data_IF_822689717210
#
_entry.id   IF_822689717210
#
_cell.length_a   1.000
_cell.length_b   1.000
_cell.length_c   1.000
_cell.angle_alpha   90.00
_cell.angle_beta   90.00
_cell.angle_gamma   90.00
#
_symmetry.space_group_name_H-M   'P 1'
#
loop_
_entity.id
_entity.type
_entity.pdbx_description
1 polymer ?
#
# COMPACT_ATOMS: atom_id res chain seq x y z
N UNK A 1 5.29 -29.09 -9.50
CA UNK A 1 5.94 -28.06 -8.61
C UNK A 1 6.64 -27.40 -8.42
N UNK A 2 6.47 -26.05 -8.50
CA UNK A 2 7.38 -24.76 -8.47
C UNK A 2 7.99 -25.10 -6.86
N UNK A 3 9.72 -25.50 -6.88
CA UNK A 3 10.63 -25.62 -5.92
C UNK A 3 11.31 -24.13 -4.87
N UNK A 4 10.45 -24.33 -3.89
CA UNK A 4 10.65 -23.27 -2.86
C UNK A 4 12.49 -22.81 -2.97
N UNK A 5 12.30 -21.83 -3.63
CA UNK A 5 13.23 -20.84 -3.94
C UNK A 5 13.19 -19.86 -2.39
N UNK A 6 13.80 -18.58 -1.59
CA UNK A 6 14.01 -17.99 -1.06
C UNK A 6 13.32 -17.01 -1.39
N UNK A 7 13.42 -16.55 -2.59
CA UNK A 7 12.95 -15.50 -3.32
C UNK A 7 11.43 -15.95 -3.44
N UNK A 8 11.10 -16.95 -4.35
CA UNK A 8 9.88 -17.54 -4.28
C UNK A 8 8.73 -17.46 -2.69
N UNK A 9 9.69 -17.59 -2.14
CA UNK A 9 8.93 -18.11 -0.64
C UNK A 9 8.95 -16.24 -0.28
N UNK A 10 9.72 -15.09 -0.57
CA UNK A 10 9.66 -13.54 -0.38
C UNK A 10 8.53 -13.05 -0.52
N UNK A 11 8.28 -13.64 -2.13
CA UNK A 11 7.46 -12.53 -2.66
C UNK A 11 5.75 -13.46 -2.91
N UNK A 12 5.61 -14.70 -3.01
CA UNK A 12 4.40 -15.74 -3.20
C UNK A 12 4.04 -15.92 -1.82
N UNK A 13 4.66 -15.93 -0.87
CA UNK A 13 3.98 -15.78 0.34
C UNK A 13 3.20 -14.24 0.92
N UNK A 14 3.96 -13.45 0.77
CA UNK A 14 3.52 -12.01 1.08
C UNK A 14 3.18 -11.02 -0.51
N UNK A 15 1.35 -11.12 -0.49
CA UNK A 15 1.32 -10.44 -1.38
C UNK A 15 1.60 -9.25 -1.30
N UNK A 16 1.64 -9.07 -2.64
CA UNK A 16 1.87 -7.28 -3.42
C UNK A 16 3.46 -6.55 -2.63
N UNK A 17 4.19 -7.70 -2.34
CA UNK A 17 5.66 -7.48 -2.07
C UNK A 17 6.75 -7.12 -3.62
N UNK A 18 5.81 -7.66 -4.51
CA UNK A 18 6.79 -7.18 -5.92
C UNK A 18 6.48 -6.05 -6.12
N UNK A 19 5.10 -5.46 -5.74
CA UNK A 19 4.76 -4.13 -6.28
C UNK A 19 5.54 -3.24 -5.11
N UNK A 20 5.72 -3.40 -3.97
CA UNK A 20 6.16 -2.47 -2.87
C UNK A 20 7.72 -1.92 -3.09
N UNK A 21 8.03 -3.17 -3.34
CA UNK A 21 9.64 -3.56 -3.57
C UNK A 21 10.38 -2.93 -5.03
N UNK A 22 9.06 -3.11 -5.60
CA UNK A 22 9.60 -2.50 -7.08
C UNK A 22 9.41 -1.19 -7.21
N UNK A 23 8.52 -0.37 -6.61
CA UNK A 23 8.00 1.02 -6.16
C UNK A 23 9.32 1.23 -5.69
N UNK A 24 9.41 0.78 -4.17
CA UNK A 24 10.65 1.45 -3.77
C UNK A 24 11.78 1.41 -3.76
N UNK A 25 12.49 0.20 -4.71
CA UNK A 25 13.76 -0.22 -4.62
C UNK A 25 14.44 0.10 -6.25
N UNK A 26 13.05 -0.01 -7.50
CA UNK A 26 13.70 0.56 -8.94
C UNK A 26 12.85 2.02 -9.02
N UNK A 27 14.13 2.60 -9.87
CA UNK A 27 13.66 4.36 -9.76
C UNK A 27 12.90 4.31 -11.05
N UNK A 28 12.22 4.82 -10.80
CA UNK A 28 10.84 5.48 -11.85
C UNK A 28 11.17 5.30 -13.42
N UNK A 29 12.02 6.20 -13.55
CA UNK A 29 13.05 6.54 -14.77
C UNK A 29 13.10 4.87 -15.72
N UNK A 30 13.28 4.04 -14.95
CA UNK A 30 14.10 2.71 -15.44
C UNK A 30 13.27 1.73 -15.02
N UNK A 31 12.08 1.45 -14.53
CA UNK A 31 11.33 0.93 -14.23
C UNK A 31 10.57 0.06 -15.54
N UNK A 32 10.34 0.47 -16.56
CA UNK A 32 10.37 -0.31 -17.77
C UNK A 32 11.56 -0.96 -18.28
N UNK A 33 12.82 0.07 -18.75
CA UNK A 33 14.19 -0.87 -18.72
C UNK A 33 14.41 -2.16 -18.37
N UNK A 34 14.02 -1.65 -16.58
CA UNK A 34 14.35 -3.35 -15.70
C UNK A 34 13.31 -4.13 -16.12
N UNK A 35 12.15 -4.00 -15.93
CA UNK A 35 11.19 -5.38 -16.60
C UNK A 35 11.68 -6.11 -18.42
N UNK A 36 11.98 -5.31 -19.08
CA UNK A 36 12.57 -5.20 -20.45
C UNK A 36 14.12 -6.18 -20.06
N UNK A 37 14.96 -6.01 -19.76
CA UNK A 37 16.10 -6.76 -19.66
C UNK A 37 16.02 -7.92 -18.18
N UNK A 38 14.80 -7.62 -17.33
CA UNK A 38 14.95 -8.99 -16.49
C UNK A 38 13.83 -9.62 -17.40
N UNK A 39 13.05 -9.97 -18.57
CA UNK A 39 12.16 -11.04 -18.72
C UNK A 39 12.46 -11.30 -20.16
N UNK A 40 12.66 -12.60 -20.35
CA UNK A 40 13.00 -13.17 -21.75
C UNK A 40 12.14 -12.83 -22.99
N UNK A 41 13.21 -12.53 -23.69
CA UNK A 41 12.82 -11.48 -25.47
C UNK A 41 11.42 -12.34 -26.05
N UNK A 42 11.38 -13.56 -25.97
CA UNK A 42 10.56 -14.63 -26.11
C UNK A 42 8.88 -14.60 -25.28
N UNK A 43 9.13 -13.69 -24.49
CA UNK A 43 7.64 -14.06 -23.60
C UNK A 43 7.39 -12.20 -23.87
N UNK A 44 8.62 -11.62 -23.58
CA UNK A 44 8.12 -10.06 -24.26
C UNK A 44 6.98 -9.58 -25.54
N UNK A 45 7.35 -10.85 -26.51
CA UNK A 45 6.73 -10.79 -28.14
C UNK A 45 5.53 -11.43 -27.67
N UNK A 46 4.78 -11.95 -26.50
CA UNK A 46 3.56 -12.21 -26.29
C UNK A 46 2.63 -10.95 -26.27
N UNK A 47 1.47 -11.33 -27.00
CA UNK A 47 0.52 -10.01 -26.95
C UNK A 47 -0.16 -9.82 -25.77
N UNK A 48 0.10 -10.11 -24.68
CA UNK A 48 -0.17 -9.61 -23.66
C UNK A 48 0.82 -8.53 -23.40
N UNK A 49 1.99 -7.81 -23.59
CA UNK A 49 2.50 -7.44 -23.10
C UNK A 49 2.27 -5.90 -24.54
N UNK A 50 1.49 -6.23 -25.51
CA UNK A 50 1.06 -5.27 -26.29
C UNK A 50 0.67 -3.50 -25.71
N UNK A 51 0.92 -3.54 -24.47
CA UNK A 51 0.06 -2.45 -23.89
C UNK A 51 0.68 -2.16 -22.12
N UNK A 52 0.68 -1.17 -21.57
CA UNK A 52 1.11 -0.93 -20.32
C UNK A 52 0.47 -1.72 -19.17
N UNK A 53 1.32 -2.74 -18.81
CA UNK A 53 0.92 -3.41 -17.60
C UNK A 53 1.31 -3.10 -16.57
N UNK A 54 0.61 -3.46 -15.70
CA UNK A 54 1.51 -3.10 -14.25
C UNK A 54 2.52 -4.14 -13.77
N UNK A 55 3.01 -4.31 -12.53
CA UNK A 55 3.91 -4.91 -12.17
C UNK A 55 3.24 -6.27 -12.01
N UNK A 56 2.42 -6.09 -10.87
CA UNK A 56 1.67 -7.52 -11.03
C UNK A 56 0.81 -8.48 -11.48
N UNK A 57 0.29 -7.59 -12.63
CA UNK A 57 -0.25 -8.40 -13.68
C UNK A 57 0.63 -8.83 -14.76
N UNK A 58 1.92 -8.51 -14.78
CA UNK A 58 3.04 -9.33 -15.49
C UNK A 58 3.41 -10.69 -14.78
N UNK A 59 3.85 -9.94 -13.66
CA UNK A 59 4.47 -11.49 -11.89
C UNK A 59 3.21 -11.97 -12.56
N UNK A 60 1.81 -11.96 -12.41
CA UNK A 60 0.90 -12.70 -12.23
C UNK A 60 0.79 -13.69 -13.69
N UNK A 61 0.60 -12.89 -14.92
CA UNK A 61 0.97 -13.94 -16.38
C UNK A 61 2.49 -14.80 -16.31
N UNK A 62 3.47 -14.16 -15.62
CA UNK A 62 4.25 -15.37 -15.55
C UNK A 62 4.45 -16.34 -14.61
N UNK A 63 3.33 -16.31 -13.47
CA UNK A 63 3.17 -17.45 -12.73
C UNK A 63 2.47 -18.12 -13.18
N UNK A 64 1.51 -17.88 -13.99
CA UNK A 64 0.57 -18.62 -14.71
C UNK A 64 1.63 -19.78 -15.68
N UNK A 65 2.31 -18.85 -16.38
CA UNK A 65 3.40 -19.68 -17.58
C UNK A 65 4.01 -20.44 -17.07
N UNK A 66 4.67 -20.38 -15.62
CA UNK A 66 5.81 -20.73 -14.95
C UNK A 66 4.94 -22.39 -14.27
N UNK A 67 3.83 -22.34 -14.19
CA UNK A 67 2.88 -23.10 -13.58
C UNK A 67 2.86 -24.01 -14.38
N UNK A 68 2.48 -23.67 -15.61
CA UNK A 68 2.45 -24.48 -16.62
C UNK A 68 3.56 -25.22 -17.63
N UNK A 69 4.43 -25.13 -16.47
CA UNK A 69 6.04 -25.68 -17.19
C UNK A 69 6.99 -24.90 -18.00
N UNK A 70 6.48 -23.28 -18.34
CA UNK A 70 7.46 -22.70 -18.94
C UNK A 70 8.83 -22.39 -18.45
N UNK A 71 9.90 -22.69 -18.50
CA UNK A 71 10.84 -22.36 -18.16
C UNK A 71 11.73 -20.95 -18.27
N UNK A 72 11.02 -20.27 -19.28
CA UNK A 72 11.50 -18.73 -19.48
C UNK A 72 10.82 -18.27 -18.94
N UNK A 73 9.63 -18.02 -18.51
CA UNK A 73 8.95 -17.34 -17.65
C UNK A 73 9.01 -17.42 -16.45
N UNK A 74 9.48 -18.75 -15.95
CA UNK A 74 10.05 -18.75 -14.51
C UNK A 74 11.56 -18.24 -13.89
N UNK A 75 11.95 -18.31 -15.11
CA UNK A 75 13.93 -17.45 -15.26
C UNK A 75 13.09 -16.23 -15.46
N UNK A 76 12.17 -15.13 -15.74
CA UNK A 76 12.09 -14.47 -16.01
C UNK A 76 11.56 -14.01 -14.55
N UNK A 77 10.47 -14.62 -13.90
CA UNK A 77 9.63 -13.93 -12.36
C UNK A 77 11.16 -14.49 -11.28
N UNK A 78 12.24 -15.65 -11.47
CA UNK A 78 13.43 -15.26 -10.78
C UNK A 78 14.44 -14.08 -10.60
N UNK A 79 14.53 -13.10 -12.23
CA UNK A 79 15.54 -12.44 -12.37
C UNK A 79 14.70 -11.31 -11.85
N UNK A 80 13.46 -11.09 -12.36
CA UNK A 80 12.74 -9.83 -11.68
C UNK A 80 12.95 -9.57 -9.98
N UNK A 81 12.24 -10.67 -9.04
CA UNK A 81 12.34 -10.82 -8.04
C UNK A 81 13.99 -10.54 -7.37
N UNK A 82 14.62 -11.19 -7.97
CA UNK A 82 16.49 -10.85 -7.58
C UNK A 82 16.75 -9.19 -8.02
N UNK A 83 16.69 -8.61 -8.84
CA UNK A 83 16.80 -7.31 -9.25
C UNK A 83 15.72 -6.30 -8.55
N UNK A 84 14.39 -6.70 -7.93
CA UNK A 84 13.55 -6.05 -6.86
C UNK A 84 14.64 -5.80 -5.64
N UNK A 85 14.98 -6.97 -5.48
CA UNK A 85 15.39 -6.54 -4.05
C UNK A 85 17.09 -6.05 -4.07
N UNK A 86 17.66 -6.65 -5.56
CA UNK A 86 19.29 -6.34 -5.30
C UNK A 86 19.09 -5.94 -6.71
N UNK A 87 18.65 -4.55 -6.63
CA UNK A 87 18.87 -3.70 -7.95
C UNK A 87 20.57 -3.26 -8.46
N UNK A 88 21.03 -3.47 -9.41
CA UNK A 88 22.01 -2.63 -9.88
C UNK A 88 21.77 -1.55 -10.31
N UNK A 89 23.23 -0.61 -10.03
CA UNK A 89 23.33 0.68 -9.53
C UNK A 89 22.66 1.48 -10.99
N UNK A 90 22.92 0.94 -11.29
CA UNK A 90 21.56 1.60 -12.67
C UNK A 90 20.37 1.64 -12.83
N UNK A 91 19.35 0.98 -12.10
CA UNK A 91 18.39 0.53 -12.01
C UNK A 91 17.87 1.24 -10.47
N UNK A 92 18.62 1.43 -9.98
CA UNK A 92 18.68 1.48 -7.97
C UNK A 92 17.65 2.49 -8.05
N UNK A 93 16.75 2.49 -7.14
CA UNK A 93 16.02 4.13 -6.39
C UNK A 93 16.65 4.37 -5.06
N UNK A 94 17.59 6.02 -5.10
CA UNK A 94 18.01 6.17 -4.08
C UNK A 94 17.34 7.34 -3.25
N UNK A 95 15.93 7.46 -3.38
CA UNK A 95 15.54 8.47 -3.59
C UNK A 95 14.78 8.40 -1.42
N UNK A 96 14.65 9.54 -0.35
CA UNK A 96 14.45 8.63 0.79
C UNK A 96 12.92 8.47 1.05
N UNK A 97 12.60 7.16 2.06
CA UNK A 97 11.19 7.36 2.46
C UNK A 97 11.45 7.07 4.19
N UNK A 98 10.31 7.58 4.49
CA UNK A 98 9.82 7.98 5.69
C UNK A 98 9.00 6.51 5.78
N UNK A 99 9.68 5.80 7.11
CA UNK A 99 8.75 4.69 7.99
C UNK A 99 7.89 4.95 9.02
N UNK A 100 6.67 4.46 8.85
CA UNK A 100 6.63 4.75 10.34
C UNK A 100 5.69 2.57 10.53
N UNK A 101 6.27 2.30 11.80
CA UNK A 101 5.71 0.73 12.51
C UNK A 101 6.30 -0.35 11.69
N UNK A 102 6.07 -0.45 10.86
CA UNK A 102 6.30 -1.37 9.89
C UNK A 102 7.89 -1.96 9.63
N UNK A 103 7.66 -3.60 9.33
CA UNK A 103 9.19 -4.59 9.50
C UNK A 103 9.31 -4.33 8.10
N UNK A 104 8.80 -3.94 6.90
CA UNK A 104 9.76 -4.26 6.09
C UNK A 104 10.74 -3.78 5.63
N UNK A 105 11.22 -2.78 6.16
CA UNK A 105 12.89 -2.11 6.07
C UNK A 105 14.17 -3.48 5.85
N UNK A 106 13.61 -4.78 5.74
CA UNK A 106 14.82 -5.61 5.85
C UNK A 106 15.01 -5.95 4.09
N UNK A 107 13.64 -5.33 3.03
CA UNK A 107 13.79 -5.75 1.51
C UNK A 107 14.53 -4.55 0.99
N UNK A 108 14.34 -3.31 1.97
CA UNK A 108 14.64 -2.17 0.88
C UNK A 108 15.94 -1.63 0.78
N UNK A 109 16.73 -1.98 -0.52
CA UNK A 109 17.49 -1.59 -0.63
C UNK A 109 18.50 -0.10 -0.06
N UNK A 110 19.39 -0.40 0.42
CA UNK A 110 20.47 0.57 1.23
C UNK A 110 19.85 1.72 1.95
N UNK A 111 18.89 0.20 2.77
CA UNK A 111 17.59 0.95 3.67
C UNK A 111 18.56 1.94 4.95
N UNK A 112 19.99 1.67 5.51
CA UNK A 112 20.76 2.77 6.23
C UNK A 112 21.52 4.15 5.40
N UNK A 113 20.68 3.72 4.40
CA UNK A 113 21.02 5.40 3.65
C UNK A 113 19.42 6.20 3.45
N UNK A 114 18.50 5.41 3.10
CA UNK A 114 17.15 5.89 2.55
C UNK A 114 16.04 5.74 3.51
N UNK A 115 16.23 5.03 4.68
CA UNK A 115 14.99 4.83 5.66
C UNK A 115 14.88 5.97 6.70
N UNK A 116 14.12 6.68 6.83
CA UNK A 116 13.87 7.14 8.19
C UNK A 116 12.79 6.67 8.88
N UNK A 117 13.42 6.35 10.14
CA UNK A 117 11.92 5.62 10.88
C UNK A 117 11.47 6.33 12.10
N UNK A 118 10.60 6.16 11.97
CA UNK A 118 9.65 6.71 13.24
C UNK A 118 8.40 5.82 13.50
N UNK A 119 9.03 4.87 14.60
CA UNK A 119 8.14 3.80 15.08
C UNK A 119 7.04 3.84 15.52
N UNK A 120 7.06 5.01 16.32
CA UNK A 120 5.54 5.36 16.79
C UNK A 120 5.29 6.58 16.23
N UNK A 121 5.57 7.39 15.31
CA UNK A 121 4.53 8.31 14.56
C UNK A 121 5.39 9.34 15.59
N UNK A 122 6.21 9.54 16.27
CA UNK A 122 6.64 10.71 17.38
C UNK A 122 7.16 12.10 16.14
N UNK A 123 7.82 11.42 15.69
CA UNK A 123 8.65 12.66 14.50
C UNK A 123 7.98 13.26 13.44
N UNK A 124 6.92 12.57 12.89
CA UNK A 124 5.54 12.96 11.93
C UNK A 124 4.81 14.26 13.10
N UNK A 125 4.19 13.16 13.86
CA UNK A 125 3.42 14.52 15.12
C UNK A 125 3.82 15.81 15.34
N UNK A 126 5.10 15.68 16.09
CA UNK A 126 5.76 16.37 16.58
C UNK A 126 6.69 17.79 15.92
N UNK A 127 7.17 17.09 14.75
CA UNK A 127 7.53 18.34 13.78
C UNK A 127 7.28 18.15 12.41
N UNK A 128 6.14 17.28 12.20
CA UNK A 128 6.17 17.69 10.40
C UNK A 128 4.48 17.65 10.56
N UNK A 129 3.38 17.40 11.33
CA UNK A 129 2.49 17.63 11.64
C UNK A 129 2.07 18.76 11.51
N UNK A 130 1.25 19.69 10.28
CA UNK A 130 0.58 20.97 10.29
C UNK A 130 -0.96 20.66 10.46
N UNK A 131 -1.66 21.82 10.30
CA UNK A 131 -3.16 22.26 10.61
C UNK A 131 -3.36 21.81 8.67
N UNK A 132 -2.48 22.54 8.12
CA UNK A 132 -2.88 22.44 6.72
C UNK A 132 -2.07 21.14 6.24
N UNK A 133 -2.83 20.18 5.74
CA UNK A 133 -2.56 18.48 5.29
C UNK A 133 -1.54 19.09 4.02
N UNK A 134 -1.65 19.32 3.28
CA UNK A 134 -1.07 20.08 2.07
C UNK A 134 0.59 20.45 2.55
N UNK A 135 0.50 21.06 3.67
CA UNK A 135 1.86 21.78 4.17
C UNK A 135 2.74 20.64 5.38
N UNK A 136 1.57 19.74 5.42
CA UNK A 136 2.37 18.58 6.46
C UNK A 136 3.02 17.69 5.24
N UNK A 137 2.58 17.66 3.64
CA UNK A 137 3.30 16.79 3.19
C UNK A 137 4.36 17.63 1.73
N UNK A 138 4.46 19.16 2.05
CA UNK A 138 4.96 19.91 1.21
C UNK A 138 6.43 20.41 2.31
N UNK A 139 6.61 19.88 3.59
CA UNK A 139 7.75 20.09 4.82
C UNK A 139 8.01 18.27 4.47
N UNK A 140 7.38 17.49 4.57
CA UNK A 140 7.81 16.01 4.10
C UNK A 140 8.84 15.69 2.85
N UNK A 141 8.30 16.62 1.40
CA UNK A 141 9.21 16.49 0.40
C UNK A 141 10.21 17.71 0.47
N UNK A 142 10.48 18.78 1.11
CA UNK A 142 11.00 19.73 1.61
C UNK A 142 12.57 18.92 2.46
N UNK A 143 12.33 18.11 3.18
CA UNK A 143 12.99 17.09 4.27
C UNK A 143 13.82 16.20 2.33
N UNK A 144 13.59 15.72 1.43
CA UNK A 144 13.84 15.39 0.50
C UNK A 144 12.72 13.65 0.81
N UNK A 145 11.63 13.26 1.55
CA UNK A 145 11.03 12.28 1.74
C UNK A 145 10.53 11.86 0.21
N UNK A 146 10.45 10.81 -0.16
CA UNK A 146 9.84 10.65 -1.67
C UNK A 146 8.81 9.87 -2.11
N UNK A 147 8.46 8.79 -0.53
CA UNK A 147 7.72 7.74 -0.36
C UNK A 147 8.04 7.52 1.52
N UNK A 148 6.11 7.71 1.98
CA UNK A 148 5.62 6.88 2.95
C UNK A 148 5.48 5.99 2.98
N UNK A 149 5.98 5.13 3.85
CA UNK A 149 5.85 3.21 4.02
C UNK A 149 5.26 3.17 5.64
N UNK A 150 4.47 3.20 5.71
CA UNK A 150 3.27 3.33 6.68
C UNK A 150 2.68 1.79 7.32
N UNK A 151 2.48 1.42 8.64
CA UNK A 151 1.66 0.27 9.29
C UNK A 151 0.82 1.33 10.02
N UNK A 152 -0.79 0.88 9.15
CA UNK A 152 -1.75 1.41 9.48
C UNK A 152 -2.60 1.18 10.93
N UNK A 153 -2.38 -0.18 11.01
CA UNK A 153 -3.00 -1.01 12.60
C UNK A 153 -1.78 -0.90 13.60
N UNK A 154 -0.71 0.11 13.48
CA UNK A 154 0.30 -0.02 14.68
C UNK A 154 -0.39 0.75 16.17
N UNK A 155 -1.60 1.34 16.37
CA UNK A 155 -2.05 1.97 17.13
C UNK A 155 -2.66 0.64 17.57
N UNK A 156 -3.37 -0.05 17.26
CA UNK A 156 -3.45 -1.39 18.59
C UNK A 156 -2.24 -1.93 19.44
N UNK A 157 -1.45 -1.39 19.45
CA UNK A 157 -0.14 -1.72 20.91
C UNK A 157 -0.68 -0.56 21.79
N UNK A 158 -1.94 0.63 21.41
CA UNK A 158 -1.22 1.58 22.81
C UNK A 158 -3.04 1.26 23.75
N UNK A 159 -1.91 0.66 24.73
CA UNK A 159 -2.60 0.33 25.98
C UNK A 159 -2.93 1.26 27.44
N UNK A 160 -1.84 2.59 27.06
CA UNK A 160 -1.48 3.80 27.77
C UNK A 160 -2.52 4.02 28.07
N UNK A 161 -3.48 4.80 29.34
CA UNK A 161 -4.52 5.65 29.63
C UNK A 161 -4.77 6.24 28.75
N UNK A 162 -3.68 7.35 28.76
CA UNK A 162 -3.36 8.93 27.82
C UNK A 162 -3.97 8.34 26.40
N UNK A 163 -3.92 7.40 26.00
CA UNK A 163 -4.33 6.71 24.31
C UNK A 163 -3.48 7.56 23.49
N UNK A 164 -2.13 7.78 23.53
CA UNK A 164 -1.59 9.18 23.15
C UNK A 164 -0.57 8.52 21.88
N UNK A 165 -0.74 7.32 21.17
CA UNK A 165 -0.35 7.04 20.11
C UNK A 165 -1.43 6.74 19.20
N UNK A 166 -2.86 6.40 19.36
CA UNK A 166 -4.16 6.03 19.28
C UNK A 166 -4.15 7.93 18.44
N UNK A 167 -3.97 8.33 18.96
CA UNK A 167 -4.19 10.02 18.66
C UNK A 167 -3.27 10.21 17.74
N UNK A 168 -2.20 9.97 17.62
CA UNK A 168 -1.28 10.62 16.39
C UNK A 168 -1.39 9.85 15.14
N UNK A 169 -1.65 8.12 15.30
CA UNK A 169 -2.07 7.61 13.92
C UNK A 169 -3.56 8.28 13.72
N UNK A 170 -4.26 8.77 14.52
CA UNK A 170 -6.21 9.61 14.17
C UNK A 170 -5.38 10.76 13.07
N UNK A 171 -4.10 12.25 13.88
CA UNK A 171 -3.79 12.67 12.88
C UNK A 171 -2.88 12.19 11.84
N UNK A 172 -2.49 10.87 11.93
CA UNK A 172 -1.76 10.71 10.94
C UNK A 172 -2.86 10.30 9.78
N UNK A 173 -4.00 9.61 9.76
CA UNK A 173 -5.20 9.31 8.97
C UNK A 173 -5.61 10.34 8.70
N UNK A 174 -5.97 11.36 8.79
CA UNK A 174 -6.11 12.52 8.76
C UNK A 174 -5.78 12.86 7.44
N UNK A 175 -4.73 12.95 7.76
CA UNK A 175 -3.52 13.43 6.44
C UNK A 175 -3.29 12.55 5.63
N UNK A 176 -3.51 11.68 5.31
CA UNK A 176 -4.06 10.48 4.46
C UNK A 176 -4.42 11.01 3.42
N UNK A 177 -5.56 11.40 3.54
CA UNK A 177 -6.65 11.73 2.80
C UNK A 177 -6.03 13.22 1.70
N UNK A 178 -4.67 13.43 2.06
CA UNK A 178 -4.07 14.86 1.26
C UNK A 178 -3.99 14.21 -0.67
N UNK A 179 -4.11 15.63 -1.56
CA UNK A 179 -3.48 14.63 -3.22
C UNK A 179 -2.11 14.97 -2.99
N UNK A 180 -1.00 15.55 -2.27
CA UNK A 180 0.12 15.49 -2.60
C UNK A 180 0.76 13.91 -2.17
N UNK A 181 -0.33 13.20 -1.33
CA UNK A 181 -0.15 11.55 -1.22
C UNK A 181 -0.84 10.92 -2.23
N UNK A 182 -0.20 10.17 -3.09
CA UNK A 182 -0.50 9.04 -4.35
C UNK A 182 -0.29 7.75 -3.71
N UNK A 183 -1.43 6.99 -3.46
CA UNK A 183 -1.47 5.97 -2.67
C UNK A 183 -1.07 4.72 -4.03
N UNK A 184 0.42 4.52 -3.65
CA UNK A 184 0.73 3.23 -4.70
C UNK A 184 -0.15 1.61 -4.24
N UNK A 185 0.07 1.37 -2.73
CA UNK A 185 -0.33 0.34 -2.55
C UNK A 185 -0.82 -0.09 -1.25
N UNK A 186 -2.28 -0.62 -0.80
CA UNK A 186 -2.25 -1.03 0.42
C UNK A 186 -2.94 -2.71 0.67
N UNK A 187 -2.63 -3.00 1.46
CA UNK A 187 -3.63 -4.32 1.68
C UNK A 187 -5.05 -3.99 2.43
N UNK A 188 -5.29 -2.60 2.58
CA UNK A 188 -6.47 -2.15 3.57
C UNK A 188 -7.57 -1.76 2.55
N UNK A 189 -8.33 -2.61 1.86
CA UNK A 189 -9.36 -1.97 0.80
C UNK A 189 -10.02 -1.01 1.55
N UNK A 190 -10.42 -0.94 2.60
CA UNK A 190 -11.28 0.09 3.30
C UNK A 190 -10.07 1.43 3.18
N UNK A 191 -9.08 1.59 3.41
CA UNK A 191 -8.30 2.70 3.15
C UNK A 191 -8.18 3.07 1.90
N UNK A 192 -8.00 2.09 0.53
CA UNK A 192 -8.27 2.19 -0.49
C UNK A 192 -9.28 3.20 -1.19
N UNK A 193 -10.51 2.27 -0.75
CA UNK A 193 -12.18 3.12 -0.73
C UNK A 193 -11.76 4.03 -0.55
N UNK A 194 -11.54 4.52 0.93
CA UNK A 194 -11.70 6.05 1.27
C UNK A 194 -10.86 6.78 0.08
N UNK A 195 -9.67 6.49 -0.04
CA UNK A 195 -8.75 7.44 -0.97
C UNK A 195 -9.32 7.58 -2.27
N UNK A 196 -9.72 6.25 -2.99
CA UNK A 196 -10.47 6.71 -4.16
C UNK A 196 -11.95 7.70 -4.09
N UNK A 197 -12.85 7.50 -3.14
CA UNK A 197 -14.29 7.98 -2.65
C UNK A 197 -13.63 9.57 -2.56
N UNK A 198 -12.94 9.65 -1.95
CA UNK A 198 -12.41 11.37 -1.42
C UNK A 198 -11.80 12.07 -2.84
N UNK A 199 -11.25 11.47 -3.81
CA UNK A 199 -11.13 11.97 -4.93
C UNK A 199 -12.68 12.71 -5.70
N UNK A 200 -13.52 12.17 -5.37
CA UNK A 200 -14.41 12.27 -5.85
C UNK A 200 -15.27 13.40 -5.08
N UNK A 201 -15.66 12.72 -3.94
CA UNK A 201 -16.40 13.52 -2.82
C UNK A 201 -16.01 14.75 -1.82
N UNK A 202 -14.52 14.72 -1.99
CA UNK A 202 -13.70 15.88 -1.23
C UNK A 202 -14.54 15.76 0.31
N UNK A 203 -14.91 14.49 0.79
CA UNK A 203 -15.89 14.54 2.29
C UNK A 203 -15.03 14.04 3.32
N UNK A 204 -14.39 14.91 4.33
CA UNK A 204 -13.26 14.23 4.90
C UNK A 204 -13.98 13.54 5.92
N UNK A 205 -15.34 13.59 6.48
CA UNK A 205 -16.07 12.84 7.55
C UNK A 205 -15.92 11.37 6.78
N UNK A 206 -16.80 11.75 5.62
CA UNK A 206 -16.70 10.01 5.37
C UNK A 206 -15.34 9.46 5.16
N UNK A 207 -14.09 9.92 5.08
CA UNK A 207 -12.99 9.58 4.58
C UNK A 207 -12.80 8.77 5.46
N UNK A 208 -12.51 9.48 7.05
CA UNK A 208 -12.40 8.71 8.56
C UNK A 208 -13.56 7.86 9.34
N UNK A 209 -14.54 8.05 8.42
CA UNK A 209 -15.16 6.73 8.83
C UNK A 209 -14.80 5.50 7.51
N UNK A 210 -14.65 5.87 6.90
CA UNK A 210 -14.28 4.31 6.07
C UNK A 210 -13.01 3.72 6.73
N UNK A 211 -11.50 5.07 6.24
CA UNK A 211 -10.25 4.63 6.85
C UNK A 211 -9.75 4.30 7.89
N UNK A 212 -10.37 4.26 8.92
CA UNK A 212 -10.02 4.21 10.58
C UNK A 212 -10.24 2.80 10.92
N UNK A 213 -10.34 1.84 9.98
CA UNK A 213 -10.55 0.75 10.89
C UNK A 213 -9.55 -0.50 11.59
N UNK A 214 -7.98 -0.03 11.47
CA UNK A 214 -6.95 -0.44 12.03
C UNK A 214 -6.75 -0.70 13.75
N UNK A 215 -7.73 0.39 14.02
CA UNK A 215 -7.22 0.63 15.86
C UNK A 215 -8.90 1.20 16.65
N UNK A 216 -9.12 0.85 17.65
CA UNK A 216 -9.40 1.07 18.16
C UNK A 216 -9.80 2.81 18.36
N UNK A 217 -10.98 3.87 18.61
CA UNK A 217 -10.60 5.10 18.60
C UNK A 217 -11.41 5.69 19.94
N UNK A 218 -11.71 6.74 20.58
CA UNK A 218 -11.93 7.18 21.50
C UNK A 218 -13.00 8.80 20.97
N UNK A 219 -14.46 9.23 21.29
CA UNK A 219 -15.11 9.76 21.39
C UNK A 219 -14.52 11.16 21.97
N UNK A 220 -15.10 12.26 22.28
CA UNK A 220 -15.01 13.33 23.04
C UNK A 220 -15.24 13.03 24.76
N UNK A 221 -16.07 11.82 24.62
CA UNK A 221 -15.89 11.48 26.22
C UNK A 221 -15.35 10.62 26.40
N UNK A 222 -14.19 9.86 25.94
CA UNK A 222 -13.22 9.15 25.95
C UNK A 222 -14.08 7.65 25.84
N UNK A 223 -14.98 7.43 25.70
CA UNK A 223 -15.95 6.48 24.90
C UNK A 223 -15.26 5.46 23.58
N UNK A 224 -14.81 4.55 23.83
CA UNK A 224 -14.25 3.23 22.62
C UNK A 224 -15.61 3.16 21.88
N UNK A 225 -14.80 3.20 20.61
CA UNK A 225 -15.58 3.30 19.39
C UNK A 225 -14.34 2.23 18.71
N UNK A 226 -14.86 0.65 18.88
CA UNK A 226 -14.30 -0.42 18.59
C UNK A 226 -14.06 -0.62 17.17
N UNK A 227 -13.04 -0.80 16.51
CA UNK A 227 -12.33 -1.49 15.46
C UNK A 227 -13.26 -2.62 15.09
N UNK A 228 -14.08 -3.62 15.17
CA UNK A 228 -15.03 -4.05 14.42
C UNK A 228 -16.44 -3.08 14.46
N UNK A 229 -17.00 -2.40 14.88
CA UNK A 229 -17.69 -1.57 14.74
C UNK A 229 -17.33 -0.46 13.36
N UNK A 230 -16.45 -0.24 13.26
CA UNK A 230 -15.91 0.98 11.65
C UNK A 230 -15.47 -0.03 11.03
N UNK A 231 -15.23 -1.39 10.94
CA UNK A 231 -15.17 -2.28 9.91
C UNK A 231 -16.62 -2.48 9.58
N UNK A 232 -17.49 -2.55 10.28
CA UNK A 232 -18.72 -2.51 9.99
C UNK A 232 -19.06 -1.62 9.16
N UNK A 233 -18.73 -0.40 9.68
CA UNK A 233 -19.27 1.20 9.07
C UNK A 233 -18.67 1.25 7.35
N UNK A 234 -17.35 0.79 7.63
CA UNK A 234 -16.32 0.59 6.24
C UNK A 234 -17.24 0.10 5.25
N UNK A 235 -17.62 -1.23 6.00
CA UNK A 235 -18.42 -2.46 4.99
C UNK A 235 -19.85 -2.03 4.38
N UNK A 236 -20.78 -1.04 5.38
CA UNK A 236 -21.92 -0.57 5.22
C UNK A 236 -22.11 0.89 4.03
N UNK A 237 -20.54 1.29 3.89
CA UNK A 237 -20.46 2.58 3.22
C UNK A 237 -19.57 1.51 1.42
N UNK A 238 -19.38 0.74 1.42
CA UNK A 238 -18.94 -0.36 0.50
C UNK A 238 -20.14 -1.04 -0.11
N UNK A 239 -21.21 -1.62 0.70
CA UNK A 239 -22.18 -2.11 0.30
C UNK A 239 -23.30 -1.20 -0.50
N UNK A 240 -23.25 0.28 0.15
CA UNK A 240 -23.91 1.50 -0.39
C UNK A 240 -23.44 1.27 -2.02
N UNK A 241 -21.95 1.68 -1.75
CA UNK A 241 -21.36 2.28 -2.90
C UNK A 241 -21.65 1.05 -4.21
N UNK A 242 -21.53 -0.20 -4.24
CA UNK A 242 -21.38 -0.99 -5.22
C UNK A 242 -22.87 -1.73 -5.86
N UNK A 243 -23.91 -0.96 -4.88
CA UNK A 243 -25.48 -1.03 -5.30
C UNK A 243 -25.64 0.06 -6.17
N UNK A 244 -24.98 1.48 -6.49
CA UNK A 244 -25.32 2.71 -6.86
C UNK A 244 -24.21 3.56 -7.84
N UNK A 245 -22.71 2.55 -8.00
CA UNK A 245 -21.97 3.79 -8.31
C UNK A 245 -20.64 2.93 -8.83
N UNK A 246 -21.08 1.79 -8.72
CA UNK A 246 -20.08 0.86 -8.95
C UNK A 246 -19.09 0.88 -10.59
N UNK A 247 -19.53 1.62 -11.63
CA UNK A 247 -19.20 1.37 -13.02
C UNK A 247 -18.14 2.27 -12.84
N UNK A 248 -17.31 3.21 -12.10
CA UNK A 248 -15.91 3.56 -11.97
C UNK A 248 -15.11 2.75 -12.49
N UNK A 249 -13.90 2.67 -13.15
CA UNK A 249 -12.59 2.01 -13.38
C UNK A 249 -11.82 2.26 -12.41
N UNK A 250 -12.11 3.41 -11.32
CA UNK A 250 -11.17 3.13 -10.83
C UNK A 250 -11.68 2.09 -9.07
N UNK A 251 -12.77 1.64 -9.10
CA UNK A 251 -12.81 1.05 -7.86
C UNK A 251 -13.25 -0.50 -8.18
N UNK A 252 -12.32 -1.26 -9.49
CA UNK A 252 -12.85 -2.20 -10.21
C UNK A 252 -12.27 -3.91 -9.02
N UNK A 253 -11.66 -3.33 -7.64
CA UNK A 253 -11.24 -4.56 -6.64
C UNK A 253 -12.54 -4.02 -5.95
N UNK A 254 -13.53 -3.51 -6.22
CA UNK A 254 -14.66 -3.71 -5.10
C UNK A 254 -15.88 -4.73 -6.23
N UNK A 255 -15.48 -5.12 -7.05
CA UNK A 255 -16.83 -6.01 -7.44
C UNK A 255 -16.98 -7.02 -6.74
N UNK A 256 -16.22 -8.00 -6.65
CA UNK A 256 -16.24 -9.05 -5.36
C UNK A 256 -17.03 -9.08 -4.07
N UNK A 257 -17.45 -7.70 -4.11
CA UNK A 257 -18.99 -7.54 -2.92
C UNK A 257 -19.99 -6.90 -3.53
N UNK A 258 -20.40 -7.15 -4.93
CA UNK A 258 -21.42 -6.35 -5.82
C UNK A 258 -22.41 -7.51 -4.72
N UNK A 259 -23.60 -7.10 -4.53
CA UNK A 259 -24.66 -7.95 -3.97
C UNK A 259 -24.56 -8.80 -2.43
N UNK A 260 -23.23 -8.73 -2.13
CA UNK A 260 -23.04 -8.91 -0.87
C UNK A 260 -23.52 -8.17 0.85
N UNK A 261 -23.77 -8.30 1.56
CA UNK A 261 -24.00 -7.93 2.37
C UNK A 261 -22.80 -7.09 3.47
N UNK A 262 -23.27 -5.71 4.20
CA UNK A 262 -21.74 -5.38 4.75
C UNK A 262 -21.69 -6.48 5.91
N UNK A 263 -22.27 -7.12 6.75
CA UNK A 263 -21.89 -7.80 7.32
C UNK A 263 -20.75 -9.24 6.84
N UNK A 264 -21.38 -9.55 5.51
CA UNK A 264 -20.75 -10.71 4.71
C UNK A 264 -19.55 -10.61 4.23
N UNK A 265 -19.22 -8.82 3.79
CA UNK A 265 -17.96 -7.86 3.65
C UNK A 265 -17.33 -7.94 4.23
N UNK A 266 -17.86 -7.48 5.64
CA UNK A 266 -17.13 -7.20 7.40
C UNK A 266 -15.76 -8.69 7.38
N UNK A 267 -16.58 -9.93 6.98
CA UNK A 267 -16.12 -11.38 7.10
C UNK A 267 -14.92 -11.33 6.04
N UNK A 268 -14.95 -10.83 4.90
CA UNK A 268 -13.80 -11.17 4.08
C UNK A 268 -12.83 -10.12 3.72
N UNK A 269 -12.85 -9.04 4.25
CA UNK A 269 -11.93 -8.23 4.31
C UNK A 269 -10.96 -8.52 4.80
N UNK A 270 -9.50 -8.25 4.63
CA UNK A 270 -8.37 -8.62 4.86
C UNK A 270 -7.87 -7.40 6.31
N UNK A 271 -7.41 -8.36 7.02
CA UNK A 271 -6.75 -7.70 7.98
C UNK A 271 -5.65 -6.21 7.76
N UNK A 272 -6.32 -5.16 7.96
CA UNK A 272 -5.06 -3.78 7.00
C UNK A 272 -3.97 -4.07 7.71
N UNK A 273 -2.68 -4.42 7.21
CA UNK A 273 -1.13 -3.88 7.88
C UNK A 273 -0.59 -3.05 7.69
N UNK A 274 -0.83 -2.21 5.87
CA UNK A 274 0.26 -1.24 5.75
C UNK A 274 -0.11 -0.75 4.69
N UNK A 275 0.41 0.78 3.71
CA UNK A 275 0.22 1.48 3.07
C UNK A 275 1.76 2.13 2.87
N UNK A 276 1.42 2.27 1.34
CA UNK A 276 3.08 2.57 0.49
C UNK A 276 2.61 4.34 -0.35
N UNK A 277 2.84 5.56 -0.03
CA UNK A 277 2.37 6.22 -0.72
C UNK A 277 3.71 7.11 -1.75
N UNK A 278 3.51 7.76 -2.39
CA UNK A 278 4.57 8.91 -2.93
C UNK A 278 3.97 9.90 -2.69
N UNK A 279 4.96 10.81 -2.36
CA UNK A 279 5.18 12.28 -1.87
C UNK A 279 5.30 12.74 -3.26
N UNK A 280 4.01 13.76 -3.50
CA UNK A 280 4.04 14.58 -5.09
C UNK A 280 4.46 16.77 -4.83
#
# INVERSE_FOLDING_TARGET
TWKKTFLADTFDLHNSYEKIFFELNVSDAKKQEFLEKNISENILKDEFFDGKKDISQIIDFLKIKAKNGDFEARSSLENIYRGILHPEKYFKNEEKIFRIGTFLKYYISDNNKRVFDDSLVFYFYDYILNEDTSKTWENMKNLGFKYLLVDIGTATIDDSESHFLTKRYEELLKNLKSEKLELIYTDSICLRFAKDLYKIEKNDEKFLKIASIGFDSFDEKSKIIGRKKKLLDCSEEIEKFVKTDFDRKIFYYLKNYKGESAKNISEKLPKSTFAVYKIN
#
